data_IF_664576826365
#
_entry.id   IF_664576826365
#
_cell.length_a   1.000
_cell.length_b   1.000
_cell.length_c   1.000
_cell.angle_alpha   90.00
_cell.angle_beta   90.00
_cell.angle_gamma   90.00
#
_symmetry.space_group_name_H-M   'P 1'
#
loop_
_entity.id
_entity.type
_entity.pdbx_description
1 polymer ?
#
# COMPACT_ATOMS: atom_id res chain seq x y z
N UNK A 1 10.40 15.54 -1.31
CA UNK A 1 9.52 14.63 -1.40
C UNK A 1 8.53 14.65 -0.05
N UNK A 2 7.35 14.78 0.42
CA UNK A 2 6.91 14.75 1.63
C UNK A 2 6.91 13.46 2.27
N UNK A 3 7.53 13.39 3.84
CA UNK A 3 7.94 12.28 4.30
C UNK A 3 7.05 11.36 4.36
N UNK A 4 5.76 11.62 4.66
CA UNK A 4 4.73 10.19 4.40
C UNK A 4 4.33 10.33 2.88
N UNK A 5 4.68 10.58 2.16
CA UNK A 5 4.02 10.37 1.09
C UNK A 5 5.64 9.40 0.71
N UNK A 6 6.75 9.93 0.32
CA UNK A 6 7.97 9.18 0.35
C UNK A 6 7.31 7.79 1.45
N UNK A 7 6.86 7.52 2.45
CA UNK A 7 6.45 6.52 3.40
C UNK A 7 5.56 5.46 2.70
N UNK A 8 4.94 6.19 2.02
CA UNK A 8 3.55 5.23 0.91
C UNK A 8 4.17 4.65 -0.27
N UNK A 9 5.27 5.56 -0.82
CA UNK A 9 5.85 5.14 -2.35
C UNK A 9 6.72 3.70 -1.36
N UNK A 10 7.11 4.02 -0.31
CA UNK A 10 8.05 3.16 -0.26
C UNK A 10 7.25 1.24 0.62
N UNK A 11 5.71 1.92 1.21
CA UNK A 11 5.05 0.82 0.88
C UNK A 11 4.44 -0.06 -0.08
N UNK A 12 4.66 1.12 -1.21
CA UNK A 12 4.34 0.17 -2.73
C UNK A 12 5.68 -0.83 -3.31
N UNK A 13 6.59 -0.32 -2.99
CA UNK A 13 7.92 -0.74 -3.48
C UNK A 13 8.27 -2.00 -2.53
N UNK A 14 8.17 -2.24 -1.53
CA UNK A 14 7.63 -3.35 -0.50
C UNK A 14 7.23 -4.38 -0.52
N UNK A 15 5.70 -4.20 -0.88
CA UNK A 15 4.28 -4.42 -1.18
C UNK A 15 4.87 -6.00 -2.57
N UNK A 16 5.45 -5.02 -3.63
CA UNK A 16 5.91 -5.69 -4.92
C UNK A 16 7.12 -6.86 -4.58
N UNK A 17 8.38 -6.26 -4.19
CA UNK A 17 8.87 -6.69 -3.86
C UNK A 17 9.03 -8.06 -3.26
N UNK A 18 7.81 -8.00 -2.15
CA UNK A 18 7.19 -9.42 -1.47
C UNK A 18 6.48 -10.18 -2.27
N UNK A 19 5.63 -10.15 -3.51
CA UNK A 19 5.31 -10.46 -4.35
C UNK A 19 6.03 -11.13 -5.18
N UNK A 20 6.96 -10.59 -5.91
CA UNK A 20 8.37 -10.66 -6.80
C UNK A 20 9.06 -11.74 -6.08
N UNK A 21 9.14 -12.09 -4.19
CA UNK A 21 9.68 -13.08 -3.62
C UNK A 21 9.13 -14.53 -3.79
N UNK A 22 7.67 -14.34 -3.77
CA UNK A 22 6.68 -15.48 -3.67
C UNK A 22 6.86 -16.48 -4.71
N UNK A 23 6.51 -15.15 -5.75
CA UNK A 23 7.19 -15.78 -7.81
C UNK A 23 8.37 -17.00 -7.84
N UNK A 24 9.64 -16.93 -6.74
CA UNK A 24 10.79 -17.65 -6.88
C UNK A 24 10.83 -19.23 -6.40
N UNK A 25 11.09 -19.84 -6.93
CA UNK A 25 11.00 -21.22 -6.61
C UNK A 25 11.36 -22.25 -5.79
N UNK A 26 12.04 -20.93 -4.68
CA UNK A 26 13.38 -21.37 -3.98
C UNK A 26 12.49 -21.71 -2.45
N UNK A 27 10.83 -21.43 -2.75
CA UNK A 27 10.00 -21.11 -1.17
C UNK A 27 9.27 -22.38 -1.44
N UNK A 28 8.89 -23.12 -0.18
CA UNK A 28 8.36 -24.06 0.40
C UNK A 28 6.41 -23.55 0.19
N UNK A 29 5.86 -24.67 -0.03
CA UNK A 29 4.81 -23.95 0.49
C UNK A 29 3.79 -23.06 1.66
N UNK A 30 4.53 -23.47 2.79
CA UNK A 30 4.04 -23.23 3.56
C UNK A 30 5.06 -21.57 3.81
N UNK A 31 5.98 -21.39 3.33
CA UNK A 31 6.99 -19.99 3.32
C UNK A 31 6.27 -18.95 2.22
N UNK A 32 5.66 -19.69 1.05
CA UNK A 32 4.96 -18.70 0.12
C UNK A 32 3.45 -18.45 0.61
N UNK A 33 2.85 -19.41 1.11
CA UNK A 33 2.10 -18.87 2.08
C UNK A 33 1.75 -17.91 3.03
N UNK A 34 2.44 -18.23 4.11
CA UNK A 34 3.09 -17.06 4.89
C UNK A 34 3.17 -16.18 3.97
N UNK A 35 4.64 -15.75 3.41
CA UNK A 35 4.50 -14.34 2.64
C UNK A 35 3.54 -13.91 2.01
N UNK A 36 2.78 -14.59 1.44
CA UNK A 36 1.28 -14.56 0.94
C UNK A 36 0.48 -13.00 1.65
N UNK A 37 0.24 -14.16 3.13
CA UNK A 37 -0.55 -13.60 4.08
C UNK A 37 -0.28 -12.44 4.77
N UNK A 38 1.24 -12.30 5.03
CA UNK A 38 1.88 -11.13 5.24
C UNK A 38 2.16 -9.95 4.34
N UNK A 39 1.76 -10.13 3.07
CA UNK A 39 1.88 -8.96 2.20
C UNK A 39 0.58 -8.59 1.85
N UNK A 40 -1.34 -9.72 2.20
CA UNK A 40 -2.07 -9.15 2.38
C UNK A 40 -2.38 -8.09 3.60
N UNK A 41 -1.51 -8.22 4.46
CA UNK A 41 -2.01 -7.40 5.59
C UNK A 41 -0.87 -6.15 5.26
N UNK A 42 0.20 -6.31 5.18
CA UNK A 42 0.88 -4.77 4.14
C UNK A 42 0.10 -4.03 3.56
N UNK A 43 -0.29 -4.76 2.67
CA UNK A 43 -1.76 -3.60 1.70
C UNK A 43 -2.62 -3.34 2.67
N UNK A 44 -3.38 -3.72 3.30
CA UNK A 44 -4.26 -3.35 4.77
C UNK A 44 -4.08 -2.55 5.03
N UNK A 45 -2.70 -2.30 5.54
CA UNK A 45 -2.61 -1.23 6.42
C UNK A 45 -2.18 -0.19 5.49
N UNK A 46 -1.91 -0.33 4.56
CA UNK A 46 -0.89 0.55 3.29
C UNK A 46 -2.54 1.63 3.22
N UNK A 47 -3.82 0.91 2.70
CA UNK A 47 -5.05 1.13 2.26
C UNK A 47 -5.66 2.08 3.66
N UNK A 48 -5.50 1.18 4.86
CA UNK A 48 -6.05 1.68 5.95
C UNK A 48 -5.20 3.18 6.13
N UNK A 49 -4.22 3.57 5.93
CA UNK A 49 -3.24 4.63 5.70
C UNK A 49 -4.13 5.78 5.14
N UNK A 50 -4.01 5.48 3.80
CA UNK A 50 -4.32 6.19 3.41
C UNK A 50 -5.95 6.74 3.05
N UNK A 51 -6.64 5.82 3.37
CA UNK A 51 -8.27 5.99 3.74
C UNK A 51 -8.28 6.92 5.35
N UNK A 52 -7.00 7.04 6.04
CA UNK A 52 -7.91 7.50 7.12
C UNK A 52 -6.86 9.09 7.38
N UNK A 53 -5.72 9.26 6.53
CA UNK A 53 -4.64 10.10 6.62
C UNK A 53 -4.69 11.06 5.00
N UNK A 54 -4.62 10.39 3.89
CA UNK A 54 -4.68 11.01 2.43
C UNK A 54 -5.84 11.69 2.02
N UNK A 55 -6.61 10.58 2.12
CA UNK A 55 -8.27 10.90 0.87
C UNK A 55 -9.01 12.04 1.84
N UNK A 56 -8.97 12.38 3.37
CA UNK A 56 -9.94 13.12 3.87
C UNK A 56 -9.58 14.35 3.69
N UNK A 57 -8.01 14.76 3.21
CA UNK A 57 -7.29 15.88 3.58
C UNK A 57 -7.64 16.30 1.84
N UNK A 58 -7.50 15.26 0.75
CA UNK A 58 -8.06 15.57 -0.80
C UNK A 58 -9.39 16.32 -1.02
N UNK A 59 -10.20 15.05 0.08
CA UNK A 59 -11.44 15.05 -0.60
C UNK A 59 -12.08 16.47 0.02
N UNK A 60 -10.99 16.91 1.73
CA UNK A 60 -11.64 18.43 2.00
C UNK A 60 -11.25 19.90 0.87
N UNK A 61 -10.01 19.57 0.40
CA UNK A 61 -9.23 20.38 -0.81
C UNK A 61 -10.24 20.65 -2.02
N UNK A 62 -10.63 19.77 -2.09
CA UNK A 62 -11.34 19.35 -3.71
C UNK A 62 -12.85 20.08 -3.74
N UNK A 63 -13.23 20.17 -2.49
CA UNK A 63 -14.15 20.95 -2.02
C UNK A 63 -14.39 23.02 -2.77
N UNK A 64 -12.75 23.44 -2.32
CA UNK A 64 -12.64 24.50 -3.02
C UNK A 64 -11.92 24.41 -4.29
N UNK A 65 -11.44 23.26 -4.96
CA UNK A 65 -10.79 23.17 -6.04
C UNK A 65 -11.13 22.16 -6.92
N UNK A 66 -11.47 22.72 -8.81
CA UNK A 66 -11.79 21.44 -9.14
C UNK A 66 -10.88 20.83 -9.84
N UNK A 67 -9.88 20.96 -10.15
CA UNK A 67 -8.51 20.02 -10.35
C UNK A 67 -8.31 19.07 -9.21
N UNK A 68 -8.64 19.47 -8.15
CA UNK A 68 -8.24 18.47 -6.96
C UNK A 68 -9.31 17.58 -7.07
N UNK A 69 -10.74 18.00 -6.76
CA UNK A 69 -11.90 17.45 -7.44
C UNK A 69 -11.87 16.06 -8.37
N UNK A 70 -11.43 16.52 -9.10
CA UNK A 70 -11.47 15.50 -10.88
C UNK A 70 -10.45 14.61 -10.73
N UNK A 71 -8.90 15.11 -9.88
CA UNK A 71 -8.22 13.76 -9.44
C UNK A 71 -8.76 12.63 -8.46
N UNK A 72 -9.84 13.14 -7.47
CA UNK A 72 -10.32 12.14 -6.15
C UNK A 72 -11.12 11.84 -7.06
N UNK A 73 -12.07 12.31 -7.79
CA UNK A 73 -13.51 11.60 -8.23
C UNK A 73 -12.72 10.23 -9.37
N UNK A 74 -11.79 10.39 -10.40
CA UNK A 74 -11.10 9.16 -10.74
C UNK A 74 -10.24 8.32 -10.04
N UNK A 75 -9.80 8.46 -9.03
CA UNK A 75 -9.28 7.56 -8.18
C UNK A 75 -10.52 6.96 -6.87
N UNK A 76 -11.64 7.97 -6.35
CA UNK A 76 -12.48 6.98 -5.86
C UNK A 76 -13.47 6.39 -6.18
N UNK A 77 -13.81 6.26 -7.52
CA UNK A 77 -14.85 5.83 -8.90
C UNK A 77 -13.95 4.09 -8.61
N UNK A 78 -12.53 4.02 -9.17
CA UNK A 78 -12.37 2.41 -9.09
C UNK A 78 -11.18 2.19 -7.44
N UNK A 79 -11.85 2.66 -6.39
CA UNK A 79 -10.78 1.92 -5.56
C UNK A 79 -11.93 0.90 -5.00
N UNK A 80 -13.10 1.27 -4.23
CA UNK A 80 -14.01 0.18 -4.09
C UNK A 80 -13.97 -1.25 -5.05
N UNK A 81 -13.83 -1.18 -6.05
CA UNK A 81 -13.66 -2.38 -7.11
C UNK A 81 -12.03 -2.78 -7.07
N UNK A 82 -11.36 -2.10 -7.24
CA UNK A 82 -10.11 -2.09 -7.30
C UNK A 82 -9.16 -3.17 -5.93
N UNK A 83 -10.13 -2.63 -4.36
CA UNK A 83 -9.73 -3.15 -2.98
C UNK A 83 -10.50 -4.37 -3.19
N UNK A 84 -11.83 -4.58 -3.92
CA UNK A 84 -12.37 -6.17 -4.03
C UNK A 84 -11.85 -7.00 -4.36
N UNK A 85 -11.19 -6.31 -5.64
CA UNK A 85 -10.32 -7.57 -6.39
C UNK A 85 -8.68 -7.94 -5.97
N UNK A 86 -8.65 -6.87 -5.26
CA UNK A 86 -7.30 -7.46 -4.80
C UNK A 86 -7.52 -8.57 -3.37
N UNK A 87 -8.57 -8.23 -2.58
CA UNK A 87 -8.69 -9.18 -1.85
C UNK A 87 -9.33 -10.50 -2.17
N UNK A 88 -10.10 -10.28 -2.76
CA UNK A 88 -10.68 -11.56 -3.91
C UNK A 88 -9.46 -12.82 -3.94
N UNK A 89 -8.77 -12.06 -4.34
CA UNK A 89 -7.32 -13.13 -4.94
C UNK A 89 -6.78 -13.55 -3.45
N UNK A 90 -6.36 -12.67 -2.30
CA UNK A 90 -5.77 -13.48 -1.12
C UNK A 90 -7.33 -14.21 -0.93
N UNK A 91 -8.35 -13.90 -0.65
CA UNK A 91 -9.12 -14.92 0.00
C UNK A 91 -9.57 -16.13 -0.66
N UNK A 92 -9.25 -16.26 -2.19
CA UNK A 92 -8.88 -17.00 -3.45
C UNK A 92 -7.74 -18.28 -2.46
N UNK A 93 -6.41 -18.17 -2.18
CA UNK A 93 -5.66 -18.60 -1.66
C UNK A 93 -5.37 -18.81 0.11
N UNK A 94 -6.43 -18.32 0.33
CA UNK A 94 -6.32 -18.36 1.88
C UNK A 94 -6.76 -19.74 2.40
N UNK A 95 -6.43 -19.96 3.57
CA UNK A 95 -6.41 -21.93 4.24
C UNK A 95 -6.21 -22.66 3.04
N UNK A 96 -5.64 -22.70 1.88
CA UNK A 96 -4.83 -23.99 1.53
C UNK A 96 -3.93 -24.70 2.01
N UNK A 97 -4.29 -26.09 1.68
CA UNK A 97 -3.18 -27.15 1.80
C UNK A 97 -1.87 -27.23 1.31
N UNK A 98 -2.32 -26.74 -0.24
CA UNK A 98 -1.30 -26.52 -1.17
C UNK A 98 -1.61 -25.30 -2.38
N UNK A 99 -0.99 -24.91 -3.11
CA UNK A 99 -1.55 -23.90 -4.07
C UNK A 99 -1.12 -25.27 -5.85
N UNK A 100 -2.20 -25.10 -6.72
CA UNK A 100 -2.25 -25.20 -7.81
C UNK A 100 -0.91 -24.08 -8.83
N UNK A 101 -0.11 -24.72 -9.03
CA UNK A 101 1.18 -24.02 -9.13
C UNK A 101 1.10 -23.09 -10.20
N UNK A 102 0.37 -23.54 -11.48
CA UNK A 102 -0.13 -23.10 -12.86
C UNK A 102 -1.37 -21.74 -12.43
N UNK A 103 -2.04 -22.10 -11.79
CA UNK A 103 -3.16 -20.98 -11.84
C UNK A 103 -2.55 -19.89 -11.21
N UNK A 104 -2.24 -20.57 -9.90
CA UNK A 104 -1.57 -19.60 -8.40
C UNK A 104 -0.22 -18.12 -9.46
N UNK A 105 0.69 -19.00 -10.05
CA UNK A 105 1.20 -18.09 -11.02
C UNK A 105 0.87 -17.18 -11.94
N UNK A 106 -0.30 -18.04 -12.29
CA UNK A 106 -1.00 -16.65 -13.52
C UNK A 106 -1.92 -15.66 -12.86
N UNK A 107 -2.25 -15.68 -11.58
CA UNK A 107 -2.82 -15.32 -10.78
C UNK A 107 -2.44 -13.96 -9.78
N UNK A 108 -0.89 -14.65 -9.27
CA UNK A 108 -0.10 -13.40 -9.05
C UNK A 108 0.44 -12.24 -9.69
N UNK A 109 0.85 -13.43 -10.88
CA UNK A 109 1.11 -11.74 -11.90
C UNK A 109 -0.15 -10.85 -12.25
N UNK A 110 -1.19 -11.42 -12.26
CA UNK A 110 -1.92 -10.61 -12.19
C UNK A 110 -2.43 -9.30 -10.95
N UNK A 111 -2.10 -9.96 -10.14
CA UNK A 111 -2.41 -9.22 -8.92
C UNK A 111 -1.23 -8.23 -9.34
N UNK A 112 -0.01 -8.59 -9.83
CA UNK A 112 1.30 -7.38 -9.96
C UNK A 112 0.93 -6.65 -10.71
N UNK A 113 0.33 -7.03 -11.81
CA UNK A 113 0.08 -5.87 -12.56
C UNK A 113 -0.81 -4.92 -12.34
N UNK A 114 -1.84 -5.39 -11.56
CA UNK A 114 -2.78 -4.40 -11.25
C UNK A 114 -2.29 -3.43 -10.06
N UNK A 115 -1.44 -3.89 -9.00
CA UNK A 115 -1.21 -3.45 -8.42
C UNK A 115 0.26 -2.12 -8.44
N UNK A 116 1.03 -2.52 -9.35
CA UNK A 116 1.76 -1.50 -9.87
C UNK A 116 1.26 -0.50 -10.81
N UNK A 117 0.22 -0.91 -11.57
CA UNK A 117 -0.78 0.02 -12.37
C UNK A 117 -1.04 0.71 -11.62
N UNK A 118 -1.92 0.91 -10.35
CA UNK A 118 -2.38 1.34 -8.99
C UNK A 118 -1.32 2.23 -8.82
N UNK A 119 -0.49 1.47 -8.04
CA UNK A 119 0.47 2.62 -7.51
C UNK A 119 1.45 3.37 -8.37
N UNK A 120 1.61 3.20 -9.07
CA UNK A 120 2.12 4.39 -10.42
C UNK A 120 1.14 5.62 -10.56
N UNK A 121 -0.15 4.99 -10.88
CA UNK A 121 -1.33 5.60 -11.00
C UNK A 121 -1.00 7.08 -8.85
N UNK A 122 -1.40 6.45 -8.38
CA UNK A 122 -1.12 7.25 -7.15
C UNK A 122 -0.34 8.09 -6.83
N UNK A 123 1.08 7.33 -7.08
CA UNK A 123 2.15 8.16 -7.39
C UNK A 123 2.19 8.88 -8.24
N UNK A 124 2.06 8.79 -9.53
CA UNK A 124 1.85 10.59 -10.41
C UNK A 124 0.59 11.36 -10.43
N UNK A 125 -0.20 11.15 -10.08
CA UNK A 125 -1.48 11.97 -9.89
C UNK A 125 -1.83 12.09 -8.36
N UNK A 126 -2.23 11.77 -7.45
CA UNK A 126 -2.61 11.67 -6.16
C UNK A 126 -1.39 12.47 -5.22
N UNK A 127 -0.72 11.77 -5.48
CA UNK A 127 0.46 12.08 -4.20
C UNK A 127 1.48 13.54 -4.65
N UNK A 128 1.39 13.57 -6.01
CA UNK A 128 1.59 14.63 -6.36
C UNK A 128 0.76 15.62 -6.37
N UNK A 129 -0.24 15.35 -6.61
CA UNK A 129 -1.44 16.67 -6.27
C UNK A 129 -1.49 16.90 -4.52
N UNK A 130 -0.70 16.16 -3.72
CA UNK A 130 -0.88 16.89 -2.16
C UNK A 130 0.44 17.12 -1.76
N UNK A 131 1.39 17.24 -2.62
CA UNK A 131 2.66 17.74 -2.24
C UNK A 131 2.43 19.24 -3.09
N UNK A 132 1.72 19.41 -4.30
CA UNK A 132 1.57 20.57 -4.57
C UNK A 132 0.89 21.67 -3.64
N UNK A 133 -0.55 20.64 -3.34
CA UNK A 133 -1.01 21.39 -2.06
C UNK A 133 -0.20 21.71 -1.01
N UNK A 134 0.34 20.61 -0.25
CA UNK A 134 0.98 20.90 0.94
C UNK A 134 2.47 22.22 0.09
N UNK A 135 2.95 22.30 -0.83
CA UNK A 135 3.84 23.29 -1.08
C UNK A 135 2.81 24.87 -1.03
N UNK A 136 1.38 25.06 -1.52
CA UNK A 136 0.82 25.91 -1.79
C UNK A 136 -0.02 25.97 -0.03
N UNK A 137 0.23 25.04 0.79
CA UNK A 137 -0.31 25.25 2.04
C UNK A 137 0.57 24.24 3.04
N UNK A 138 1.65 24.94 3.72
CA UNK A 138 2.65 24.22 4.27
C UNK A 138 1.59 23.54 5.65
N UNK A 139 0.74 24.04 6.11
CA UNK A 139 -0.67 23.51 7.15
C UNK A 139 -1.00 22.38 7.13
N UNK A 140 -1.74 22.15 5.78
CA UNK A 140 -2.38 20.85 5.30
C UNK A 140 -0.63 19.45 6.09
N UNK A 141 0.70 19.48 5.90
CA UNK A 141 1.17 18.39 6.58
C UNK A 141 1.44 18.34 7.68
N UNK A 142 0.85 19.57 8.25
CA UNK A 142 1.13 19.38 9.92
C UNK A 142 0.31 18.76 10.45
N UNK A 143 -1.10 18.66 10.07
CA UNK A 143 -1.90 17.55 10.07
C UNK A 143 -1.94 16.16 9.83
N UNK A 144 -1.29 15.67 9.23
CA UNK A 144 -1.27 14.26 9.04
C UNK A 144 0.53 14.28 9.78
N UNK A 145 1.51 14.79 9.45
CA UNK A 145 2.79 14.88 10.71
C UNK A 145 2.58 14.40 12.65
N UNK A 146 1.71 14.92 12.76
CA UNK A 146 1.29 14.45 14.29
C UNK A 146 0.83 13.32 14.94
N UNK A 147 0.13 12.98 13.21
CA UNK A 147 -0.19 11.70 12.81
C UNK A 147 0.89 10.24 12.34
N UNK A 148 1.62 11.06 11.76
CA UNK A 148 2.56 10.40 10.81
C UNK A 148 3.44 9.33 11.90
N UNK A 149 3.71 7.75 11.58
CA UNK A 149 4.72 7.12 12.21
C UNK A 149 4.97 6.41 10.92
N UNK A 150 6.48 7.10 10.60
CA UNK A 150 7.29 6.19 9.99
C UNK A 150 7.25 4.72 9.77
N UNK A 151 7.27 4.12 8.76
CA UNK A 151 7.82 2.61 8.61
C UNK A 151 9.01 2.64 7.67
N UNK A 152 9.93 1.89 8.68
CA UNK A 152 11.53 2.03 8.29
C UNK A 152 11.87 0.44 7.55
N UNK A 153 12.08 0.40 6.59
CA UNK A 153 12.59 -0.59 5.29
C UNK A 153 14.04 -0.91 5.79
N UNK A 154 14.25 -2.04 6.06
CA UNK A 154 15.60 -2.73 6.14
C UNK A 154 15.65 -3.94 6.38
N UNK A 155 16.97 -4.35 5.69
CA UNK A 155 17.40 -6.11 5.25
C UNK A 155 15.43 -6.74 4.84
N UNK A 156 14.79 -6.03 4.11
CA UNK A 156 13.57 -6.83 3.90
C UNK A 156 12.42 -7.38 4.96
N UNK A 157 12.51 -6.46 6.56
CA UNK A 157 11.87 -6.44 7.39
C UNK A 157 11.20 -5.21 7.26
N UNK A 158 9.79 -4.90 7.98
CA UNK A 158 9.21 -3.67 8.34
C UNK A 158 9.47 -3.10 9.77
N UNK A 159 10.17 -1.75 10.15
CA UNK A 159 9.95 -1.53 11.85
C UNK A 159 9.39 -0.02 12.20
N UNK A 160 8.82 -0.02 13.06
CA UNK A 160 8.48 1.28 13.79
C UNK A 160 9.50 1.47 14.64
N UNK A 161 9.85 2.79 15.08
CA UNK A 161 10.64 3.40 15.58
C UNK A 161 9.79 4.11 17.00
N UNK A 162 9.92 3.45 18.26
CA UNK A 162 9.22 4.23 19.14
C UNK A 162 10.07 4.31 20.26
N UNK A 163 10.37 5.98 21.02
CA UNK A 163 11.32 6.13 21.83
C UNK A 163 12.36 5.74 21.74
N UNK A 164 12.91 6.23 20.43
CA UNK A 164 14.44 5.49 19.89
C UNK A 164 14.30 3.91 19.97
N UNK A 165 13.55 3.02 20.02
CA UNK A 165 13.90 1.83 20.00
C UNK A 165 13.06 1.15 18.65
N UNK A 166 13.15 0.48 17.90
CA UNK A 166 13.36 -0.20 16.64
C UNK A 166 12.08 -1.85 17.14
N UNK A 167 11.43 -1.48 16.97
CA UNK A 167 10.44 -2.60 16.57
C UNK A 167 10.25 -3.44 15.85
N UNK A 168 10.38 -4.47 15.21
CA UNK A 168 10.04 -5.63 14.29
C UNK A 168 8.76 -5.38 13.53
N UNK A 169 7.79 -4.59 12.56
CA UNK A 169 6.66 -5.32 12.32
C UNK A 169 6.72 -6.35 12.23
N UNK A 170 5.75 -7.64 12.90
CA UNK A 170 5.93 -8.80 12.56
C UNK A 170 4.82 -9.03 11.70
N UNK A 171 5.62 -9.82 10.67
CA UNK A 171 4.66 -11.12 10.26
C UNK A 171 3.68 -11.65 10.46
N UNK A 172 3.02 -11.28 10.92
CA UNK A 172 1.49 -11.53 11.32
C UNK A 172 1.75 -12.10 13.03
N UNK A 173 0.75 -11.03 14.08
CA UNK A 173 0.77 -11.36 14.84
C UNK A 173 -0.53 -12.08 15.77
N UNK A 174 -0.07 -13.56 15.84
CA UNK A 174 -1.49 -14.64 16.03
C UNK A 174 -2.98 -14.32 16.55
#
# INVERSE_FOLDING_TARGET
MIPFITNLTEDHHYILSCLNKIKENKLNFAEKYQQLMDTRQFLLEHLTREKKQLYPLLQKEARANNEVATVIYNFQSDIAKFTTDVLRFYDKYDNLNQFDNQEFDRDLIYLQIKLSTRFAKEEKYLFQKYEELCLLKPGLWTHIRLKFQPIHYENGGRYKILNGIKYKLSDSAN
#
